data_IF_938347393121
#
_entry.id   IF_938347393121
#
_cell.length_a   1.000
_cell.length_b   1.000
_cell.length_c   1.000
_cell.angle_alpha   90.00
_cell.angle_beta   90.00
_cell.angle_gamma   90.00
#
_symmetry.space_group_name_H-M   'P 1'
#
loop_
_entity.id
_entity.type
_entity.pdbx_description
1 polymer ?
#
# COMPACT_ATOMS: atom_id res chain seq x y z
N UNK A 1 22.15 6.53 10.08
CA UNK A 1 21.78 5.03 10.86
C UNK A 1 20.72 4.99 11.71
N UNK A 2 19.93 3.74 11.13
CA UNK A 2 18.92 3.12 11.73
C UNK A 2 19.23 3.58 13.10
N UNK A 3 18.64 4.57 13.88
CA UNK A 3 18.78 4.28 15.74
C UNK A 3 17.93 3.02 16.27
N UNK A 4 18.17 1.68 16.37
CA UNK A 4 17.74 1.05 16.74
C UNK A 4 17.93 0.90 18.20
N UNK A 5 19.25 1.59 18.42
CA UNK A 5 19.43 1.69 19.90
C UNK A 5 18.75 1.83 20.94
N UNK A 6 17.68 2.63 20.62
CA UNK A 6 16.76 2.61 21.59
C UNK A 6 15.77 0.98 22.01
N UNK A 7 15.55 0.61 23.29
CA UNK A 7 15.42 -0.71 23.21
C UNK A 7 13.92 -0.98 23.82
N UNK A 8 13.31 0.44 23.75
CA UNK A 8 11.82 0.71 23.79
C UNK A 8 11.29 0.24 22.08
N UNK A 9 12.37 0.66 21.21
CA UNK A 9 11.54 0.42 19.70
C UNK A 9 11.68 -0.90 19.39
N UNK A 10 10.23 -1.32 19.23
CA UNK A 10 10.52 -2.80 18.18
C UNK A 10 10.57 -2.71 16.92
N UNK A 11 9.83 -1.92 16.16
CA UNK A 11 10.45 -2.29 14.61
C UNK A 11 10.21 -0.45 14.00
N UNK A 12 10.27 -0.34 12.85
CA UNK A 12 10.06 0.51 12.06
C UNK A 12 8.85 1.23 10.70
N UNK A 13 8.11 2.17 11.29
CA UNK A 13 7.06 2.60 10.39
C UNK A 13 8.02 3.67 9.43
N UNK A 14 7.29 2.73 7.94
CA UNK A 14 7.81 3.73 6.95
C UNK A 14 6.16 4.73 6.12
N UNK A 15 6.51 5.31 5.44
CA UNK A 15 5.59 5.94 5.01
C UNK A 15 5.48 5.24 3.40
N UNK A 16 4.06 5.36 2.82
CA UNK A 16 3.91 4.55 1.73
C UNK A 16 3.63 5.52 0.31
N UNK A 17 4.18 4.98 -0.52
CA UNK A 17 3.46 5.52 -2.24
C UNK A 17 3.21 4.39 -2.75
N UNK A 18 1.54 4.07 -3.23
CA UNK A 18 1.19 2.72 -3.70
C UNK A 18 0.60 3.98 -5.51
N UNK A 19 1.93 3.14 -5.69
CA UNK A 19 1.92 3.28 -7.24
C UNK A 19 0.73 2.30 -8.03
N UNK A 20 -0.32 3.50 -8.59
CA UNK A 20 -1.52 2.45 -9.85
C UNK A 20 -1.04 3.02 -11.23
N UNK A 21 -1.01 1.68 -11.50
CA UNK A 21 -1.29 2.12 -13.15
C UNK A 21 -0.01 2.39 -14.56
N UNK A 22 0.60 3.11 -13.65
CA UNK A 22 2.09 3.18 -14.22
C UNK A 22 2.57 4.14 -13.27
N UNK A 23 4.21 4.59 -13.26
CA UNK A 23 4.84 5.04 -12.31
C UNK A 23 4.89 6.68 -11.60
N UNK A 24 4.14 6.94 -12.94
CA UNK A 24 3.70 8.35 -12.84
C UNK A 24 2.49 8.83 -11.39
N UNK A 25 1.48 7.67 -11.15
CA UNK A 25 0.50 8.05 -10.48
C UNK A 25 0.26 7.34 -8.71
N UNK A 26 0.41 8.24 -8.19
CA UNK A 26 -0.02 7.89 -6.42
C UNK A 26 -0.77 7.89 -5.84
N UNK A 27 -1.72 6.52 -5.36
CA UNK A 27 -2.80 6.84 -4.48
C UNK A 27 -3.40 7.66 -3.65
N UNK A 28 -4.03 8.31 -4.00
CA UNK A 28 -3.99 9.29 -2.77
C UNK A 28 -5.67 9.30 -2.16
N UNK A 29 -6.52 8.62 -2.80
CA UNK A 29 -7.79 8.27 -1.74
C UNK A 29 -7.26 7.72 -0.19
N UNK A 30 -8.18 7.43 0.46
CA UNK A 30 -8.62 7.22 2.26
C UNK A 30 -8.39 5.80 2.32
N UNK A 31 -8.64 4.88 1.18
CA UNK A 31 -8.44 3.81 1.46
C UNK A 31 -6.68 3.23 1.29
N UNK A 32 -6.14 3.81 0.74
CA UNK A 32 -4.96 3.34 0.43
C UNK A 32 -4.03 3.43 1.81
N UNK A 33 -3.76 2.41 2.30
CA UNK A 33 -2.74 2.49 3.58
C UNK A 33 -1.66 3.25 3.43
N UNK A 34 -1.67 4.51 4.06
CA UNK A 34 -0.32 5.31 4.39
C UNK A 34 1.12 4.97 5.20
N UNK A 35 0.77 3.98 5.85
CA UNK A 35 2.20 3.83 6.69
C UNK A 35 1.83 1.79 7.19
N UNK A 36 3.13 1.88 6.81
CA UNK A 36 3.55 -0.08 7.28
C UNK A 36 4.64 -0.28 8.31
N UNK A 37 4.28 -1.18 9.07
CA UNK A 37 6.07 -1.49 9.63
C UNK A 37 6.76 -2.85 8.68
N UNK A 38 7.75 -2.19 7.98
CA UNK A 38 8.56 -3.35 7.74
C UNK A 38 9.92 -3.76 8.15
N UNK A 39 10.63 -3.11 9.27
CA UNK A 39 11.68 -3.41 9.95
C UNK A 39 11.25 -3.94 11.35
N UNK A 40 11.58 -4.62 11.72
CA UNK A 40 11.10 -5.36 13.15
C UNK A 40 12.25 -6.08 13.52
N UNK A 41 12.48 -5.65 15.18
CA UNK A 41 13.85 -6.55 15.94
C UNK A 41 13.74 -7.62 15.45
N UNK A 42 14.40 -8.97 15.18
CA UNK A 42 14.65 -10.03 15.50
C UNK A 42 14.99 -10.72 17.14
N UNK A 43 13.37 -10.83 17.16
CA UNK A 43 12.89 -11.49 18.72
C UNK A 43 12.32 -12.68 17.92
N UNK A 44 12.38 -13.59 18.99
CA UNK A 44 11.56 -14.76 19.02
C UNK A 44 10.29 -14.63 19.99
N UNK A 45 10.20 -13.46 20.22
CA UNK A 45 8.38 -13.01 20.29
C UNK A 45 7.62 -12.14 19.83
N UNK A 46 8.26 -11.69 18.58
CA UNK A 46 7.97 -11.00 17.72
C UNK A 46 7.66 -12.06 16.71
N UNK A 47 5.84 -11.63 16.03
CA UNK A 47 5.64 -12.50 15.06
C UNK A 47 4.39 -12.05 14.10
N UNK A 48 4.57 -12.59 12.71
CA UNK A 48 4.16 -11.88 11.87
C UNK A 48 2.09 -12.44 12.09
N UNK A 49 1.73 -11.74 11.48
CA UNK A 49 0.11 -11.52 12.42
C UNK A 49 -1.15 -11.27 11.23
N UNK A 50 -1.86 -12.02 11.32
CA UNK A 50 -3.08 -12.37 10.11
C UNK A 50 -2.00 -12.40 8.95
N UNK A 51 -2.61 -12.48 7.73
CA UNK A 51 -1.82 -12.76 6.33
C UNK A 51 -0.94 -11.60 5.86
N UNK A 52 0.56 -11.35 6.58
CA UNK A 52 1.65 -10.81 6.91
C UNK A 52 1.14 -9.34 6.94
N UNK A 53 -0.18 -9.14 7.00
CA UNK A 53 -0.77 -7.18 7.71
C UNK A 53 0.21 -6.94 8.51
N UNK A 54 0.63 -7.31 8.96
CA UNK A 54 2.19 -6.73 10.58
C UNK A 54 2.55 -7.78 11.18
N UNK A 55 2.95 -7.14 12.49
CA UNK A 55 3.63 -7.59 13.53
C UNK A 55 3.28 -7.52 14.79
N UNK A 56 3.03 -8.66 15.50
CA UNK A 56 2.78 -8.43 16.99
C UNK A 56 3.51 -9.66 17.65
N UNK A 57 3.67 -9.49 19.04
CA UNK A 57 4.42 -9.47 20.25
C UNK A 57 3.61 -10.36 21.22
N UNK A 58 4.29 -11.15 21.78
CA UNK A 58 3.78 -12.52 22.26
C UNK A 58 3.21 -11.68 23.88
N UNK A 59 1.80 -12.23 24.11
CA UNK A 59 0.69 -12.91 23.71
C UNK A 59 0.43 -12.83 22.41
N UNK A 60 0.22 -11.36 22.66
CA UNK A 60 -0.49 -10.83 20.87
C UNK A 60 -0.84 -9.25 21.40
N UNK A 61 0.23 -8.55 21.62
CA UNK A 61 0.37 -7.20 21.60
C UNK A 61 1.45 -6.40 20.59
N UNK A 62 0.43 -5.09 20.51
CA UNK A 62 0.70 -4.42 18.69
C UNK A 62 2.62 -3.90 19.56
N UNK A 63 3.06 -3.61 18.71
CA UNK A 63 4.92 -3.47 18.75
C UNK A 63 4.77 -2.32 18.43
N UNK A 64 5.63 -1.60 19.64
CA UNK A 64 5.98 -0.04 19.85
C UNK A 64 7.24 0.25 18.26
N UNK A 65 6.34 1.19 17.63
CA UNK A 65 7.47 1.45 16.39
C UNK A 65 7.56 3.18 16.64
N UNK A 66 8.69 3.38 15.54
CA UNK A 66 9.04 4.68 15.82
C UNK A 66 8.74 4.80 14.00
N UNK A 67 8.27 6.08 13.64
CA UNK A 67 7.84 6.16 12.57
C UNK A 67 9.33 6.92 12.12
N UNK A 68 9.74 6.92 10.60
CA UNK A 68 10.98 7.06 9.77
C UNK A 68 10.82 8.07 8.57
N UNK A 69 11.35 9.24 8.24
CA UNK A 69 11.37 9.83 7.19
C UNK A 69 11.62 9.43 5.96
N UNK A 70 11.03 7.96 5.85
CA UNK A 70 11.43 7.35 4.81
C UNK A 70 10.75 6.39 3.84
N UNK A 71 10.11 6.57 2.76
CA UNK A 71 9.01 5.88 2.07
C UNK A 71 9.57 4.43 1.37
N UNK A 72 8.50 3.64 1.08
CA UNK A 72 8.56 2.11 0.35
C UNK A 72 7.55 2.64 -1.06
N UNK A 73 8.15 2.60 -1.53
CA UNK A 73 7.62 2.52 -3.10
C UNK A 73 7.12 1.59 -3.44
N UNK A 74 5.57 1.37 -3.46
CA UNK A 74 5.09 0.04 -3.71
C UNK A 74 4.29 -0.08 -5.43
N UNK A 75 5.29 -0.43 -6.08
CA UNK A 75 4.65 -0.74 -7.42
C UNK A 75 3.62 -2.02 -7.68
N UNK A 76 3.03 -2.64 -7.27
CA UNK A 76 2.22 -3.59 -7.21
C UNK A 76 1.28 -3.90 -8.30
N UNK A 77 1.07 -2.27 -8.51
CA UNK A 77 -0.16 -2.07 -9.40
C UNK A 77 0.38 -1.60 -10.61
N UNK A 78 1.43 -1.60 -10.74
CA UNK A 78 2.78 -1.13 -12.21
C UNK A 78 2.98 -2.11 -13.07
N UNK A 79 1.93 -2.87 -13.95
CA UNK A 79 2.30 -3.46 -14.92
C UNK A 79 1.83 -3.32 -16.24
N UNK A 80 2.38 -4.19 -17.48
CA UNK A 80 1.64 -4.52 -18.60
C UNK A 80 0.07 -4.81 -18.07
N UNK A 81 -0.91 -4.47 -18.81
CA UNK A 81 -2.51 -4.44 -18.50
C UNK A 81 -2.45 -6.49 -18.60
N UNK A 82 -2.39 -6.74 -19.28
CA UNK A 82 -2.08 -8.18 -19.95
C UNK A 82 -1.21 -9.47 -18.92
N UNK A 83 -0.40 -8.50 -17.90
CA UNK A 83 -0.02 -9.38 -17.30
C UNK A 83 -0.13 -8.92 -15.74
N UNK A 84 -1.15 -7.65 -15.44
CA UNK A 84 -1.48 -7.12 -14.51
C UNK A 84 -2.96 -8.25 -13.68
N UNK A 85 -3.93 -8.51 -15.46
CA UNK A 85 -4.71 -9.53 -15.74
C UNK A 85 -4.07 -10.83 -14.78
N UNK A 86 -3.38 -11.58 -15.39
CA UNK A 86 -2.31 -12.74 -15.14
C UNK A 86 -2.73 -12.91 -13.60
N UNK A 87 -1.70 -11.29 -13.23
CA UNK A 87 -1.62 -11.61 -11.61
C UNK A 87 -2.59 -11.35 -10.41
N UNK A 88 -3.94 -10.96 -11.23
CA UNK A 88 -5.28 -11.12 -10.27
C UNK A 88 -5.71 -11.93 -10.26
N UNK A 89 -5.58 -12.63 -11.72
CA UNK A 89 -6.38 -14.19 -11.84
C UNK A 89 -5.49 -15.46 -10.50
N UNK A 90 -4.42 -15.47 -10.84
CA UNK A 90 -3.21 -16.48 -9.81
C UNK A 90 -3.22 -15.65 -8.69
N UNK A 91 -3.35 -14.88 -8.21
CA UNK A 91 -3.54 -14.11 -6.97
C UNK A 91 -5.32 -14.87 -6.06
N UNK A 92 -6.21 -14.88 -6.77
CA UNK A 92 -7.62 -14.87 -6.21
C UNK A 92 -7.61 -16.28 -5.82
N UNK A 93 -7.19 -17.35 -6.70
CA UNK A 93 -6.81 -18.96 -6.68
C UNK A 93 -6.13 -19.10 -5.51
N UNK A 94 -5.53 -18.49 -4.87
CA UNK A 94 -4.74 -18.73 -3.83
C UNK A 94 -5.48 -18.70 -2.56
N UNK A 95 -6.96 -17.92 -2.32
CA UNK A 95 -7.70 -17.47 -1.58
C UNK A 95 -9.40 -18.56 -1.65
N UNK A 96 -9.36 -18.73 -2.85
CA UNK A 96 -10.58 -18.98 -3.28
C UNK A 96 -10.89 -19.92 -4.72
N UNK A 97 -11.84 -20.65 -4.33
CA UNK A 97 -12.45 -21.92 -5.68
C UNK A 97 -12.51 -20.81 -6.46
N UNK A 98 -12.72 -22.04 -7.67
CA UNK A 98 -12.80 -21.31 -9.12
C UNK A 98 -14.34 -21.60 -9.07
N UNK A 99 -15.15 -22.14 -8.47
CA UNK A 99 -16.47 -21.54 -8.95
C UNK A 99 -16.74 -20.05 -8.22
N UNK A 100 -15.82 -19.69 -6.94
CA UNK A 100 -15.36 -18.12 -7.22
C UNK A 100 -15.42 -17.35 -7.14
N UNK A 101 -14.15 -17.91 -8.10
CA UNK A 101 -12.82 -17.12 -9.41
C UNK A 101 -14.38 -17.18 -10.60
N UNK A 102 -14.79 -17.90 -11.16
CA UNK A 102 -15.77 -17.80 -12.51
C UNK A 102 -16.52 -16.51 -12.00
N UNK A 103 -17.24 -16.62 -10.85
CA UNK A 103 -18.05 -15.70 -10.68
C UNK A 103 -17.91 -13.79 -10.30
N UNK A 104 -16.63 -14.22 -9.78
CA UNK A 104 -16.09 -12.69 -9.04
C UNK A 104 -15.07 -12.15 -10.00
N UNK A 105 -13.90 -12.96 -11.06
CA UNK A 105 -12.97 -12.52 -11.33
C UNK A 105 -13.28 -12.10 -12.90
N UNK A 106 -13.52 -10.74 -13.03
CA UNK A 106 -13.61 -11.00 -14.88
C UNK A 106 -12.29 -11.26 -15.78
N UNK A 107 -12.79 -12.67 -16.55
CA UNK A 107 -11.93 -12.82 -17.32
C UNK A 107 -11.92 -12.03 -18.55
N UNK A 108 -10.54 -11.52 -18.72
CA UNK A 108 -10.52 -10.27 -19.77
C UNK A 108 -8.71 -10.60 -20.38
N UNK A 109 -8.62 -10.33 -21.71
CA UNK A 109 -6.90 -10.41 -21.94
C UNK A 109 -6.60 -9.24 -21.33
N UNK A 110 -6.89 -8.38 -20.83
CA UNK A 110 -6.16 -7.03 -20.59
C UNK A 110 -6.70 -6.69 -19.53
N UNK A 111 -5.97 -6.13 -17.93
CA UNK A 111 -6.76 -5.47 -16.75
C UNK A 111 -7.35 -4.41 -17.00
N UNK A 112 -8.69 -3.47 -16.78
CA UNK A 112 -8.87 -2.29 -16.90
C UNK A 112 -9.05 -1.31 -15.55
N UNK A 113 -7.37 -0.33 -15.87
CA UNK A 113 -7.41 0.13 -14.47
C UNK A 113 -8.18 1.40 -14.94
N UNK A 114 -8.81 1.79 -15.94
CA UNK A 114 -9.90 2.64 -15.48
C UNK A 114 -11.01 2.92 -14.50
N UNK A 115 -10.89 2.12 -13.55
CA UNK A 115 -12.26 2.19 -12.03
C UNK A 115 -11.05 2.03 -10.99
N UNK A 116 -10.34 3.11 -10.77
CA UNK A 116 -9.64 3.00 -9.40
C UNK A 116 -9.82 4.78 -8.66
N UNK A 117 -10.29 4.73 -7.50
CA UNK A 117 -9.87 5.75 -6.47
C UNK A 117 -9.14 7.23 -6.59
N UNK A 118 -9.29 7.72 -6.50
CA UNK A 118 -8.34 9.35 -6.20
C UNK A 118 -6.96 9.14 -6.30
N UNK A 119 -5.87 9.79 -7.58
CA UNK A 119 -4.63 9.59 -7.60
C UNK A 119 -4.61 10.72 -7.90
N UNK A 120 -2.81 10.97 -7.63
CA UNK A 120 -2.14 12.26 -8.08
C UNK A 120 -0.92 12.09 -8.51
N UNK A 121 -0.74 12.92 -9.28
CA UNK A 121 0.58 12.89 -10.36
C UNK A 121 1.49 12.66 -8.81
N UNK A 122 2.57 11.89 -9.52
CA UNK A 122 3.96 11.45 -8.41
C UNK A 122 5.22 12.47 -9.08
N UNK A 123 5.37 13.79 -8.03
CA UNK A 123 6.23 14.61 -8.33
C UNK A 123 7.69 14.48 -7.95
N UNK A 124 8.31 12.75 -7.52
CA UNK A 124 9.22 12.79 -6.67
C UNK A 124 10.18 11.84 -7.84
N UNK A 125 11.53 11.90 -6.73
CA UNK A 125 12.38 10.76 -8.41
C UNK A 125 12.31 9.32 -7.76
N UNK A 126 12.21 8.66 -8.45
CA UNK A 126 12.27 6.98 -8.16
C UNK A 126 13.61 6.44 -7.66
N UNK A 127 13.54 5.35 -7.09
CA UNK A 127 14.90 5.11 -6.57
C UNK A 127 15.81 4.05 -7.86
N UNK A 128 17.11 5.20 -8.07
CA UNK A 128 17.59 4.37 -9.30
C UNK A 128 17.83 3.09 -9.54
N UNK A 129 18.02 2.19 -8.67
CA UNK A 129 16.96 0.57 -8.87
C UNK A 129 16.61 0.16 -9.77
N UNK A 130 15.13 1.11 -9.96
CA UNK A 130 14.45 1.39 -11.14
C UNK A 130 14.10 1.95 -11.83
N UNK A 131 15.07 2.61 -12.47
CA UNK A 131 15.36 3.25 -13.68
C UNK A 131 15.23 2.20 -14.59
N UNK A 132 16.00 1.17 -14.67
CA UNK A 132 15.82 0.05 -16.00
C UNK A 132 14.42 -0.34 -16.48
N UNK A 133 14.41 -0.24 -14.97
CA UNK A 133 12.28 -1.13 -15.39
C UNK A 133 11.53 0.22 -15.68
N UNK A 134 11.48 1.18 -15.18
CA UNK A 134 10.90 2.28 -15.82
C UNK A 134 11.22 2.24 -17.35
N UNK A 135 12.20 2.28 -17.77
CA UNK A 135 12.77 2.88 -18.92
C UNK A 135 12.53 1.78 -20.12
N UNK A 136 11.68 0.70 -19.61
CA UNK A 136 11.19 -1.21 -20.34
C UNK A 136 9.48 -1.14 -20.18
N UNK A 137 9.37 0.24 -19.96
CA UNK A 137 7.58 0.34 -19.75
C UNK A 137 6.93 0.38 -21.62
N UNK A 138 6.35 -0.26 -21.73
CA UNK A 138 6.05 -0.50 -23.17
C UNK A 138 4.39 -0.53 -22.91
N UNK A 139 3.55 0.00 -22.46
CA UNK A 139 2.24 0.38 -22.27
C UNK A 139 2.05 1.90 -21.69
N UNK A 140 1.01 2.59 -21.79
CA UNK A 140 0.51 3.87 -21.33
C UNK A 140 -0.42 3.59 -20.54
N UNK A 141 -0.89 4.34 -19.43
CA UNK A 141 -1.98 4.74 -18.48
C UNK A 141 -2.11 6.21 -18.50
N UNK A 142 -3.10 6.72 -18.41
CA UNK A 142 -3.38 8.43 -18.09
C UNK A 142 -4.90 8.16 -17.02
N UNK A 143 -3.95 8.55 -15.93
CA UNK A 143 -5.55 9.10 -14.87
C UNK A 143 -6.23 9.89 -14.80
N UNK A 144 -7.71 10.39 -14.91
CA UNK A 144 -8.32 11.20 -14.73
C UNK A 144 -8.44 12.25 -13.16
N UNK A 145 -7.51 12.50 -12.92
CA UNK A 145 -6.72 12.93 -12.11
C UNK A 145 -8.25 14.45 -11.33
N UNK A 146 -9.33 14.57 -12.14
CA UNK A 146 -10.49 15.07 -11.55
C UNK A 146 -11.24 14.25 -10.70
N UNK A 147 -11.04 13.13 -10.46
CA UNK A 147 -12.08 12.17 -10.31
C UNK A 147 -11.59 12.23 -8.60
N UNK A 148 -12.74 12.27 -7.72
CA UNK A 148 -13.14 12.20 -6.45
C UNK A 148 -13.40 11.19 -5.74
N UNK A 149 -13.09 10.82 -4.55
CA UNK A 149 -13.84 9.54 -4.01
C UNK A 149 -15.75 9.88 -4.04
N UNK A 150 -16.29 8.89 -4.32
CA UNK A 150 -17.14 8.71 -4.67
C UNK A 150 -17.99 9.14 -2.92
N UNK A 151 -17.50 8.76 -2.32
CA UNK A 151 -18.46 7.75 -0.60
C UNK A 151 -18.06 9.30 -0.12
N UNK A 152 -19.10 10.13 0.58
CA UNK A 152 -19.25 11.23 1.16
C UNK A 152 -18.75 11.05 2.95
N UNK A 153 -18.85 9.80 2.85
CA UNK A 153 -18.02 9.38 4.04
C UNK A 153 -16.59 9.43 4.37
N UNK A 154 -15.64 9.21 3.35
CA UNK A 154 -14.44 9.21 2.62
C UNK A 154 -13.73 10.70 2.82
N UNK A 155 -14.93 11.39 2.13
CA UNK A 155 -14.51 12.84 1.94
C UNK A 155 -14.79 13.82 3.10
N UNK A 156 -15.64 13.33 3.89
CA UNK A 156 -15.53 14.07 5.48
C UNK A 156 -14.76 13.65 6.44
N UNK A 157 -13.85 12.60 6.14
CA UNK A 157 -13.12 12.02 7.18
C UNK A 157 -11.63 12.39 6.24
N UNK A 158 -11.07 12.68 4.97
CA UNK A 158 -10.25 13.65 4.40
C UNK A 158 -10.29 15.10 5.00
N UNK A 159 -11.32 15.47 4.87
CA UNK A 159 -11.73 16.47 5.64
C UNK A 159 -10.67 16.93 6.97
N UNK A 160 -11.04 15.97 7.48
CA UNK A 160 -10.74 16.01 9.02
C UNK A 160 -9.91 15.73 9.48
N UNK A 161 -9.12 15.03 8.43
CA UNK A 161 -7.31 14.20 8.59
C UNK A 161 -6.68 15.71 8.08
N UNK A 162 -7.37 16.24 6.88
CA UNK A 162 -6.47 17.64 6.36
C UNK A 162 -6.29 18.68 7.55
N UNK A 163 -7.40 18.85 8.56
CA UNK A 163 -7.61 19.67 9.72
C UNK A 163 -6.93 19.61 11.16
N UNK A 164 -6.93 18.50 11.13
CA UNK A 164 -6.32 17.86 12.49
C UNK A 164 -5.37 16.76 12.48
N UNK A 165 -5.14 16.50 11.49
CA UNK A 165 -3.68 15.30 10.99
C UNK A 165 -4.41 13.83 11.51
N UNK A 166 -5.47 13.98 11.81
CA UNK A 166 -5.70 12.81 12.55
C UNK A 166 -6.78 11.87 11.67
N UNK A 167 -6.49 10.70 11.02
CA UNK A 167 -7.39 10.05 10.27
C UNK A 167 -8.20 8.88 11.19
N UNK A 168 -9.59 9.15 11.02
CA UNK A 168 -10.08 8.61 11.69
C UNK A 168 -10.78 7.09 11.03
N UNK A 169 -10.69 6.43 11.95
CA UNK A 169 -10.92 4.64 11.39
C UNK A 169 -9.65 4.45 10.74
N UNK A 170 -8.32 5.06 10.63
CA UNK A 170 -7.57 4.05 10.60
C UNK A 170 -7.31 2.85 11.40
N UNK A 171 -7.06 1.62 10.84
CA UNK A 171 -6.21 0.24 11.54
C UNK A 171 -4.82 0.64 11.64
N UNK A 172 -4.42 0.94 12.92
CA UNK A 172 -3.20 0.69 13.30
C UNK A 172 -2.73 -0.20 14.40
N UNK A 173 -1.96 -1.37 13.37
CA UNK A 173 -1.46 -2.43 14.12
C UNK A 173 0.19 -2.60 14.44
N UNK A 174 0.42 -1.00 15.35
CA UNK A 174 1.19 -0.82 15.80
C UNK A 174 0.69 0.08 16.89
N UNK A 175 1.77 0.46 17.87
CA UNK A 175 1.76 1.47 19.11
C UNK A 175 3.17 2.58 18.57
N UNK A 176 2.55 4.03 17.82
CA UNK A 176 3.69 4.48 17.76
C UNK A 176 4.49 5.22 18.92
N UNK A 177 5.60 5.56 18.73
CA UNK A 177 6.30 5.87 20.05
C UNK A 177 7.36 7.34 19.47
N UNK A 178 7.08 8.44 20.13
CA UNK A 178 8.22 9.26 19.94
C UNK A 178 9.53 9.32 20.05
#
# INVERSE_FOLDING_TARGET
MLNLTDNKVEGLLFKYYHFYGSYNYVGKAYSWCRREVRVIRNRKDIFSYRDAQGFRRKPNRKLRVKLLDAFVYHYSWVKNPAAQQKKVEAFHKLWHDDRWIERNVIKAEEFDYGDTEELMLFTGTHPSVMSERISKVDWTYSADLTRKSVSFKYRLKSFIERLTGWRPGEYKNYKLIK
#
